data_IF_795558060537
#
_entry.id   IF_795558060537
#
_cell.length_a   1.000
_cell.length_b   1.000
_cell.length_c   1.000
_cell.angle_alpha   90.00
_cell.angle_beta   90.00
_cell.angle_gamma   90.00
#
_symmetry.space_group_name_H-M   'P 1'
#
loop_
_entity.id
_entity.type
_entity.pdbx_description
1 polymer ?
#
# COMPACT_ATOMS: atom_id res chain seq x y z
N UNK A 1 -13.32 -22.10 21.77
CA UNK A 1 -11.96 -20.55 21.71
C UNK A 1 -11.10 -20.27 20.60
N UNK A 2 -10.37 -21.43 20.42
CA UNK A 2 -9.33 -21.57 19.31
C UNK A 2 -10.01 -20.74 17.82
N UNK A 3 -11.35 -22.22 17.70
CA UNK A 3 -11.59 -22.17 16.44
C UNK A 3 -12.62 -21.03 16.04
N UNK A 4 -13.04 -20.26 17.56
CA UNK A 4 -14.01 -19.20 17.49
C UNK A 4 -12.99 -18.10 16.73
N UNK A 5 -12.23 -17.84 17.33
CA UNK A 5 -10.84 -16.48 17.02
C UNK A 5 -10.57 -16.78 15.98
N UNK A 6 -9.92 -17.73 15.38
CA UNK A 6 -9.79 -18.34 14.01
C UNK A 6 -11.06 -18.19 12.98
N UNK A 7 -12.19 -18.59 13.42
CA UNK A 7 -13.34 -17.98 12.32
C UNK A 7 -13.44 -16.69 12.19
N UNK A 8 -13.77 -15.78 13.74
CA UNK A 8 -13.68 -14.32 13.72
C UNK A 8 -12.68 -13.64 12.87
N UNK A 9 -11.71 -13.76 13.44
CA UNK A 9 -10.43 -13.39 12.01
C UNK A 9 -10.68 -13.87 11.02
N UNK A 10 -11.06 -14.94 10.41
CA UNK A 10 -11.21 -15.07 8.85
C UNK A 10 -11.98 -14.71 8.25
N UNK A 11 -13.77 -14.46 8.90
CA UNK A 11 -14.57 -13.50 8.39
C UNK A 11 -13.81 -11.76 8.72
N UNK A 12 -13.04 -11.13 9.02
CA UNK A 12 -12.93 -9.94 9.39
C UNK A 12 -11.39 -9.92 7.51
N UNK A 13 -10.75 -10.67 7.63
CA UNK A 13 -10.33 -11.16 6.56
C UNK A 13 -11.15 -11.54 5.48
N UNK A 14 -11.86 -11.87 5.40
CA UNK A 14 -12.77 -11.83 4.44
C UNK A 14 -13.49 -10.63 3.70
N UNK A 15 -13.49 -10.05 4.48
CA UNK A 15 -14.22 -8.79 4.68
C UNK A 15 -13.40 -7.72 4.20
N UNK A 16 -12.25 -7.62 4.93
CA UNK A 16 -11.15 -6.46 4.46
C UNK A 16 -10.98 -6.74 2.95
N UNK A 17 -10.63 -7.95 2.62
CA UNK A 17 -10.26 -8.51 0.61
C UNK A 17 -11.77 -8.27 0.20
N UNK A 18 -12.48 -8.63 0.34
CA UNK A 18 -14.05 -7.73 -0.63
C UNK A 18 -13.57 -6.64 -0.38
N UNK A 19 -13.28 -5.23 0.81
CA UNK A 19 -13.84 -4.29 0.44
C UNK A 19 -12.40 -4.07 -0.50
N UNK A 20 -11.20 -4.33 -0.46
CA UNK A 20 -9.87 -4.58 -1.39
C UNK A 20 -10.36 -4.49 -2.43
N UNK A 21 -10.83 -5.88 -3.32
CA UNK A 21 -11.58 -5.68 -4.17
C UNK A 21 -12.48 -5.32 -4.98
N UNK A 22 -13.26 -4.35 -4.01
CA UNK A 22 -14.61 -3.66 -4.95
C UNK A 22 -14.02 -1.79 -4.46
N UNK A 23 -12.84 -1.87 -4.04
CA UNK A 23 -12.33 -0.49 -3.89
C UNK A 23 -10.28 -0.32 -5.31
N UNK A 24 -10.83 -1.84 -5.97
CA UNK A 24 -9.17 -1.61 -6.75
C UNK A 24 -9.81 -0.55 -7.54
N UNK A 25 -8.68 0.75 -7.73
CA UNK A 25 -8.34 1.56 -8.62
C UNK A 25 -9.11 2.77 -8.08
N UNK A 26 -9.63 2.50 -6.81
CA UNK A 26 -10.28 3.65 -6.33
C UNK A 26 -9.20 4.43 -5.25
N UNK A 27 -8.28 4.00 -4.79
CA UNK A 27 -7.09 4.62 -4.24
C UNK A 27 -6.10 5.34 -5.12
N UNK A 28 -6.38 6.53 -4.44
CA UNK A 28 -5.37 7.60 -5.24
C UNK A 28 -4.47 8.58 -4.62
N UNK A 29 -3.62 9.24 -5.35
CA UNK A 29 -2.53 10.31 -4.94
C UNK A 29 -3.71 11.59 -4.54
N UNK A 30 -2.57 12.01 -3.59
CA UNK A 30 -3.61 13.62 -3.01
C UNK A 30 -2.93 14.77 -3.25
N UNK A 31 -3.55 15.89 -4.40
CA UNK A 31 -2.67 16.32 -5.16
C UNK A 31 -2.50 17.84 -4.56
N UNK A 32 -1.48 18.50 -4.17
CA UNK A 32 -1.76 19.61 -3.62
C UNK A 32 -1.34 20.78 -4.80
N UNK A 33 -2.20 21.68 -4.42
CA UNK A 33 -2.16 22.59 -5.44
C UNK A 33 -0.66 23.40 -5.81
N UNK A 34 0.07 23.21 -4.80
CA UNK A 34 1.26 24.17 -4.83
C UNK A 34 2.86 23.02 -5.06
N UNK A 35 2.34 21.67 -5.24
CA UNK A 35 3.89 21.01 -5.45
C UNK A 35 3.18 20.08 -6.63
N UNK A 36 4.09 19.83 -7.49
CA UNK A 36 4.36 19.27 -8.49
C UNK A 36 4.28 17.59 -8.75
N UNK A 37 4.40 17.52 -7.36
CA UNK A 37 3.89 15.92 -6.77
C UNK A 37 3.36 15.64 -5.82
N UNK A 38 2.30 14.56 -5.90
CA UNK A 38 1.92 14.34 -4.67
C UNK A 38 2.64 13.98 -3.60
N UNK A 39 2.44 14.15 -2.12
CA UNK A 39 3.04 13.63 -1.00
C UNK A 39 2.32 12.76 -0.30
N UNK A 40 1.30 12.68 -0.34
CA UNK A 40 -0.09 11.63 0.19
C UNK A 40 -0.42 10.72 -0.65
N UNK A 41 -1.01 9.70 -0.34
CA UNK A 41 -1.91 9.01 -0.90
C UNK A 41 -2.97 8.42 0.04
N UNK A 42 -4.18 8.58 -0.61
CA UNK A 42 -5.44 7.85 -0.15
C UNK A 42 -6.03 6.40 -0.56
N UNK A 43 -5.51 5.89 0.33
CA UNK A 43 -5.77 3.93 0.44
C UNK A 43 -7.32 3.87 1.12
N UNK A 44 -8.15 4.18 0.22
CA UNK A 44 -9.82 3.89 0.68
C UNK A 44 -10.09 2.60 1.18
N UNK A 45 -9.69 1.41 1.05
CA UNK A 45 -9.62 0.55 1.79
C UNK A 45 -9.66 0.41 3.27
N UNK A 46 -8.22 1.46 3.73
CA UNK A 46 -7.77 1.63 5.01
C UNK A 46 -8.47 3.28 5.92
N UNK A 47 -9.02 3.66 4.74
CA UNK A 47 -9.76 4.95 5.42
C UNK A 47 -8.54 5.74 5.57
N UNK A 48 -7.46 5.81 5.61
CA UNK A 48 -6.30 6.27 5.77
C UNK A 48 -5.21 7.52 4.72
N UNK A 49 -4.73 8.38 5.22
CA UNK A 49 -3.82 9.11 4.20
C UNK A 49 -2.51 8.66 4.54
N UNK A 50 -1.57 7.99 3.62
CA UNK A 50 -0.25 7.85 4.34
C UNK A 50 0.84 8.51 2.96
N UNK A 51 2.03 8.71 3.61
CA UNK A 51 2.82 9.45 3.33
C UNK A 51 3.38 8.09 1.90
N UNK A 52 3.67 8.98 0.81
CA UNK A 52 4.18 7.86 -0.15
C UNK A 52 5.75 7.48 -0.03
N UNK A 53 6.52 8.17 1.29
CA UNK A 53 7.72 7.27 1.44
C UNK A 53 6.81 5.65 2.02
N UNK A 54 5.60 5.76 2.65
CA UNK A 54 5.58 4.39 3.30
C UNK A 54 4.91 3.17 2.14
N UNK A 55 4.74 4.09 0.78
CA UNK A 55 3.70 3.16 0.10
C UNK A 55 5.62 2.45 -0.80
N UNK A 56 5.27 1.04 -1.61
CA UNK A 56 6.21 0.81 -2.24
C UNK A 56 7.09 1.76 -3.50
N UNK A 57 8.07 1.40 -3.71
CA UNK A 57 8.87 2.59 -3.82
C UNK A 57 8.35 3.18 -5.69
N UNK A 58 7.39 2.25 -6.46
CA UNK A 58 7.05 2.50 -7.91
C UNK A 58 5.79 3.43 -7.70
N UNK A 59 5.23 3.69 -6.40
CA UNK A 59 4.52 5.12 -5.63
C UNK A 59 4.94 5.69 -5.65
N UNK A 60 6.52 6.05 -5.33
CA UNK A 60 7.29 7.27 -5.58
C UNK A 60 7.90 7.74 -6.23
N UNK A 61 7.62 7.39 -7.86
CA UNK A 61 8.28 7.71 -8.48
C UNK A 61 7.47 8.86 -9.32
N UNK A 62 7.80 9.38 -10.29
CA UNK A 62 6.96 10.50 -11.27
C UNK A 62 6.32 9.50 -12.56
N UNK A 63 6.19 7.86 -12.30
CA UNK A 63 5.32 7.81 -13.85
C UNK A 63 4.96 6.12 -12.62
N UNK A 64 3.10 6.42 -11.83
CA UNK A 64 2.62 5.76 -10.99
C UNK A 64 2.92 4.61 -11.41
N UNK A 65 2.36 3.39 -11.06
CA UNK A 65 1.83 1.61 -11.18
C UNK A 65 0.63 1.70 -12.03
N UNK A 66 0.61 1.24 -12.73
CA UNK A 66 -0.82 0.89 -14.03
C UNK A 66 -1.07 -0.67 -13.83
N UNK A 67 -2.11 -0.58 -12.79
CA UNK A 67 -2.63 -2.07 -12.99
C UNK A 67 -3.45 -2.96 -14.29
N UNK A 68 -2.76 -3.49 -14.24
CA UNK A 68 -2.58 -4.53 -15.36
C UNK A 68 -2.58 -4.14 -16.46
N UNK A 69 -1.46 -2.95 -16.44
CA UNK A 69 -0.76 -2.49 -18.14
C UNK A 69 0.95 -2.85 -17.85
N UNK A 70 1.25 -2.83 -18.88
CA UNK A 70 2.68 -3.09 -18.92
C UNK A 70 3.27 -1.73 -19.40
N UNK A 71 4.40 -1.35 -18.14
CA UNK A 71 4.76 0.16 -18.24
C UNK A 71 5.87 0.23 -19.30
N UNK A 72 6.48 -1.11 -19.79
CA UNK A 72 6.75 -0.69 -21.14
C UNK A 72 6.22 0.12 -22.63
N UNK A 73 5.16 -0.86 -23.29
CA UNK A 73 4.54 -1.01 -24.08
C UNK A 73 2.93 -0.72 -23.61
N UNK A 74 2.65 -0.47 -22.58
CA UNK A 74 1.09 0.30 -22.78
C UNK A 74 0.07 -0.54 -22.98
N UNK A 75 0.60 -2.17 -23.24
CA UNK A 75 -0.33 -3.19 -23.60
C UNK A 75 -0.72 -4.07 -22.28
N UNK A 76 -1.98 -4.59 -22.10
CA UNK A 76 -2.78 -5.32 -20.88
C UNK A 76 -1.48 -6.46 -20.71
N UNK A 77 -1.46 -6.53 -19.69
CA UNK A 77 -0.70 -7.68 -19.23
C UNK A 77 -1.86 -8.86 -17.94
N UNK A 78 -1.58 -9.96 -18.73
CA UNK A 78 -2.24 -11.39 -18.26
C UNK A 78 -1.34 -12.64 -17.23
N UNK A 79 -1.91 -13.44 -16.86
CA UNK A 79 -0.86 -14.08 -15.89
C UNK A 79 0.22 -14.90 -16.54
N UNK A 80 -0.22 -15.23 -17.84
CA UNK A 80 1.27 -15.88 -19.45
C UNK A 80 1.89 -14.76 -19.36
N UNK A 81 1.60 -13.61 -19.69
CA UNK A 81 2.72 -12.99 -20.33
C UNK A 81 3.02 -11.37 -19.83
N UNK A 82 3.49 -11.35 -18.44
CA UNK A 82 3.80 -10.65 -17.87
C UNK A 82 3.14 -10.79 -16.57
N UNK A 83 3.77 -9.78 -15.95
CA UNK A 83 4.03 -10.13 -13.87
C UNK A 83 3.85 -8.13 -13.58
N UNK A 84 3.25 -8.22 -12.36
CA UNK A 84 3.69 -6.91 -11.27
C UNK A 84 4.76 -7.05 -10.73
N UNK A 85 5.69 -6.38 -10.65
CA UNK A 85 6.48 -6.44 -9.09
C UNK A 85 6.46 -5.44 -7.87
N UNK A 86 7.22 -6.00 -6.81
CA UNK A 86 6.47 -5.53 -5.61
C UNK A 86 6.68 -3.77 -5.52
N UNK A 87 7.22 -3.37 -6.39
CA UNK A 87 7.14 -1.36 -6.78
C UNK A 87 5.89 -1.00 -7.11
N UNK A 88 4.98 -2.42 -7.46
CA UNK A 88 3.77 -1.64 -8.36
C UNK A 88 3.42 -1.78 -9.80
N UNK A 89 4.78 -1.81 -10.59
CA UNK A 89 5.37 -1.46 -11.98
C UNK A 89 4.96 -2.83 -12.57
N UNK A 90 4.32 -3.12 -13.68
CA UNK A 90 4.01 -4.12 -14.42
C UNK A 90 4.46 -4.31 -15.71
N UNK A 91 5.12 -5.17 -16.23
CA UNK A 91 5.71 -5.91 -17.41
C UNK A 91 5.41 -7.07 -17.93
N UNK A 92 5.28 -6.90 -19.51
CA UNK A 92 5.51 -7.80 -20.14
C UNK A 92 6.81 -8.95 -19.69
N UNK A 93 6.63 -10.37 -20.32
CA UNK A 93 8.30 -11.01 -19.73
C UNK A 93 9.15 -10.79 -20.89
N UNK A 94 8.53 -10.10 -22.10
CA UNK A 94 9.33 -9.94 -23.13
C UNK A 94 9.57 -8.35 -23.35
N UNK A 95 8.86 -7.16 -22.42
CA UNK A 95 9.59 -6.68 -21.93
C UNK A 95 10.49 -5.95 -20.91
N UNK A 96 10.35 -6.84 -20.49
CA UNK A 96 11.43 -6.84 -18.97
C UNK A 96 13.00 -7.18 -19.26
N UNK A 97 13.58 -5.80 -18.61
CA UNK A 97 15.37 -5.93 -19.01
C UNK A 97 15.83 -6.14 -18.44
N UNK A 98 14.78 -6.64 -17.10
CA UNK A 98 15.88 -7.34 -15.46
C UNK A 98 16.07 -6.55 -14.73
N UNK A 99 15.16 -5.10 -14.75
CA UNK A 99 14.99 -4.06 -13.98
C UNK A 99 13.87 -3.37 -14.09
N UNK A 100 13.35 -2.53 -13.29
CA UNK A 100 12.25 -1.36 -13.13
C UNK A 100 12.77 -0.36 -13.57
N UNK A 101 12.68 0.28 -14.85
CA UNK A 101 13.25 1.41 -15.34
C UNK A 101 12.40 2.97 -14.94
N UNK A 102 11.76 2.99 -13.83
CA UNK A 102 10.94 4.39 -12.98
C UNK A 102 11.89 3.89 -11.89
N UNK A 103 12.14 3.00 -10.71
CA UNK A 103 12.30 2.71 -9.83
C UNK A 103 14.12 3.51 -10.11
N UNK A 104 14.55 2.49 -11.08
CA UNK A 104 16.03 2.92 -11.06
C UNK A 104 16.69 4.15 -11.24
N UNK A 105 15.45 4.97 -12.35
CA UNK A 105 15.50 6.68 -12.47
C UNK A 105 15.35 7.12 -11.37
N UNK A 106 14.64 6.99 -9.71
CA UNK A 106 14.31 7.32 -9.11
C UNK A 106 15.49 7.43 -7.94
N UNK A 107 16.08 6.01 -8.23
CA UNK A 107 17.28 5.56 -7.08
C UNK A 107 18.47 6.30 -7.51
N UNK A 108 18.76 6.31 -9.32
CA UNK A 108 19.88 7.48 -9.25
C UNK A 108 19.33 8.79 -8.86
N UNK A 109 18.19 9.58 -9.19
CA UNK A 109 17.94 10.85 -8.96
C UNK A 109 18.16 11.20 -7.19
N UNK A 110 17.83 10.17 -6.52
CA UNK A 110 17.58 10.32 -4.89
C UNK A 110 18.85 10.40 -4.64
N UNK A 111 19.89 9.77 -5.48
CA UNK A 111 21.33 10.01 -4.27
C UNK A 111 21.49 11.20 -4.69
N UNK A 112 21.70 12.07 -5.98
CA UNK A 112 22.14 13.33 -5.78
C UNK A 112 21.75 14.34 -5.16
N UNK A 113 20.03 13.75 -5.09
CA UNK A 113 19.27 15.08 -3.83
C UNK A 113 19.47 14.77 -2.85
N UNK A 114 19.67 13.62 -2.42
CA UNK A 114 20.58 13.45 -0.90
C UNK A 114 21.57 14.14 -0.71
N UNK A 115 22.80 13.68 -1.59
CA UNK A 115 23.81 14.23 -1.43
C UNK A 115 23.87 15.60 -1.42
N UNK A 116 23.21 16.07 -2.08
CA UNK A 116 22.77 17.53 -2.30
C UNK A 116 22.36 18.54 -0.79
N UNK A 117 21.31 17.75 -0.51
CA UNK A 117 20.82 18.04 0.74
C UNK A 117 21.87 18.06 2.14
N UNK A 118 22.49 16.68 1.87
CA UNK A 118 23.22 16.18 2.88
C UNK A 118 24.59 18.00 3.10
N UNK A 119 24.64 18.04 2.11
CA UNK A 119 26.14 18.99 1.77
C UNK A 119 25.53 20.02 2.67
N UNK A 120 24.35 20.73 1.89
CA UNK A 120 24.03 21.90 2.44
C UNK A 120 23.84 22.19 4.07
N UNK A 121 23.11 20.74 4.51
CA UNK A 121 23.20 20.64 6.19
C UNK A 121 24.61 21.06 6.89
N UNK A 122 25.32 20.66 6.51
CA UNK A 122 26.96 20.57 6.61
C UNK A 122 27.57 21.73 6.51
N UNK A 123 27.18 23.00 5.74
CA UNK A 123 27.53 24.48 4.82
C UNK A 123 27.02 25.01 5.82
N UNK A 124 25.19 25.12 6.58
CA UNK A 124 24.63 25.66 7.47
C UNK A 124 24.94 25.49 8.68
N UNK A 125 25.85 24.70 9.26
CA UNK A 125 26.53 24.56 10.66
C UNK A 125 25.50 24.06 11.57
N UNK A 126 25.25 23.80 13.45
CA UNK A 126 24.60 23.13 13.83
C UNK A 126 23.21 23.85 13.71
N UNK A 127 22.26 22.48 13.75
CA UNK A 127 21.01 22.32 13.12
C UNK A 127 20.01 23.07 14.70
N UNK A 128 18.95 23.42 14.18
CA UNK A 128 17.54 23.78 15.01
C UNK A 128 16.79 22.62 14.45
N UNK A 129 17.00 21.74 15.04
CA UNK A 129 15.59 20.58 15.04
C UNK A 129 14.45 21.42 14.53
N UNK A 130 13.64 21.26 13.54
CA UNK A 130 12.01 21.64 12.95
C UNK A 130 11.06 20.51 13.52
N UNK A 131 10.33 20.98 13.91
CA UNK A 131 8.96 20.58 14.32
C UNK A 131 8.58 19.55 13.43
N UNK A 132 8.99 19.43 12.09
CA UNK A 132 9.00 18.27 10.90
C UNK A 132 9.60 17.12 11.09
N UNK A 133 10.49 17.17 12.09
CA UNK A 133 11.17 15.64 12.15
C UNK A 133 10.40 14.91 13.34
N UNK A 134 9.36 15.35 13.87
CA UNK A 134 8.99 14.34 14.76
C UNK A 134 7.47 14.19 14.95
N UNK A 135 7.05 14.11 13.84
CA UNK A 135 5.40 13.24 13.84
C UNK A 135 5.29 11.73 13.35
N UNK A 136 6.15 11.24 14.58
CA UNK A 136 5.88 9.38 14.46
C UNK A 136 5.85 9.04 15.98
N UNK A 137 4.85 9.40 16.88
CA UNK A 137 4.42 8.46 18.02
C UNK A 137 2.47 8.31 17.85
N UNK A 138 2.07 7.32 17.70
CA UNK A 138 0.93 6.65 17.78
C UNK A 138 0.82 6.13 18.59
N UNK A 139 0.52 6.24 19.70
CA UNK A 139 -0.26 5.66 21.34
C UNK A 139 -1.27 4.72 20.87
N UNK A 140 -1.54 3.46 21.48
CA UNK A 140 -2.52 2.09 21.11
C UNK A 140 -2.65 2.01 22.63
N UNK A 141 -3.92 2.37 23.02
CA UNK A 141 -4.73 1.87 24.14
C UNK A 141 -4.85 0.32 24.22
N UNK A 142 -4.41 -0.38 25.08
CA UNK A 142 -5.19 -1.48 25.73
C UNK A 142 -6.52 -1.86 25.55
N UNK A 143 -6.89 -2.95 24.79
CA UNK A 143 -8.40 -3.47 24.77
C UNK A 143 -8.52 -4.39 25.25
N UNK A 144 -9.89 -4.42 26.47
CA UNK A 144 -10.29 -5.49 27.37
C UNK A 144 -11.12 -6.06 27.21
N UNK A 145 -10.48 -7.66 27.06
CA UNK A 145 -10.64 -8.91 27.01
C UNK A 145 -12.29 -9.21 27.52
N UNK A 146 -13.32 -9.30 26.33
CA UNK A 146 -14.75 -9.87 26.47
C UNK A 146 -14.82 -11.19 26.00
N UNK A 147 -15.51 -12.14 27.03
CA UNK A 147 -15.71 -13.48 26.81
C UNK A 147 -16.93 -13.44 26.14
N UNK A 148 -16.80 -14.40 24.92
CA UNK A 148 -17.54 -14.44 24.06
C UNK A 148 -18.53 -15.94 24.75
N UNK A 149 -20.00 -16.09 23.93
CA UNK A 149 -21.01 -17.11 24.82
C UNK A 149 -21.05 -18.83 23.70
N UNK A 150 -21.40 -19.93 23.57
CA UNK A 150 -21.22 -20.98 23.10
C UNK A 150 -22.49 -20.85 21.11
N UNK A 151 -23.48 -20.00 22.01
CA UNK A 151 -24.55 -19.49 20.68
C UNK A 151 -23.50 -18.65 19.53
N UNK A 152 -22.67 -17.70 20.20
CA UNK A 152 -22.03 -17.23 19.62
C UNK A 152 -21.12 -17.72 18.41
N UNK A 153 -20.43 -18.86 19.00
CA UNK A 153 -19.78 -19.65 18.47
C UNK A 153 -20.23 -20.26 17.32
N UNK A 154 -21.25 -21.14 17.41
CA UNK A 154 -21.89 -21.46 16.11
C UNK A 154 -22.42 -20.43 15.40
N UNK A 155 -23.02 -19.19 15.50
CA UNK A 155 -23.11 -18.52 14.57
C UNK A 155 -22.68 -17.88 13.62
N UNK A 156 -20.97 -17.58 14.11
CA UNK A 156 -19.58 -17.20 13.64
C UNK A 156 -19.40 -18.68 12.69
N UNK A 157 -19.15 -19.61 12.97
CA UNK A 157 -19.07 -20.76 12.01
C UNK A 157 -19.68 -20.32 10.84
N UNK A 158 -21.29 -20.51 10.85
CA UNK A 158 -21.76 -20.95 9.59
C UNK A 158 -22.16 -19.32 8.80
N UNK A 159 -21.67 -18.54 9.31
CA UNK A 159 -21.60 -16.77 9.15
C UNK A 159 -20.19 -16.80 7.79
N UNK A 160 -19.30 -17.67 8.56
CA UNK A 160 -17.76 -18.14 7.86
C UNK A 160 -18.36 -19.04 6.62
N UNK A 161 -18.94 -20.13 6.56
CA UNK A 161 -19.28 -20.86 5.66
C UNK A 161 -19.91 -19.77 4.21
N UNK A 162 -20.96 -18.80 4.59
CA UNK A 162 -21.34 -17.58 3.81
C UNK A 162 -20.36 -17.43 3.31
N UNK A 163 -19.70 -16.29 3.78
CA UNK A 163 -18.87 -15.75 3.01
C UNK A 163 -17.70 -16.53 2.39
N UNK A 164 -17.42 -17.47 2.75
CA UNK A 164 -16.23 -18.22 2.09
C UNK A 164 -16.67 -18.67 0.78
N UNK A 165 -18.31 -19.04 0.83
CA UNK A 165 -19.07 -19.22 -0.62
C UNK A 165 -19.16 -18.29 -1.20
N UNK A 166 -19.33 -17.13 -1.14
CA UNK A 166 -19.78 -15.61 -1.71
C UNK A 166 -18.48 -15.06 -2.61
N UNK A 167 -17.13 -15.62 -2.02
CA UNK A 167 -15.86 -15.40 -2.94
C UNK A 167 -16.07 -14.94 -4.47
N UNK A 168 -16.70 -16.04 -4.65
CA UNK A 168 -16.61 -16.26 -6.50
C UNK A 168 -17.84 -15.09 -6.62
N UNK A 169 -18.54 -14.56 -6.37
CA UNK A 169 -19.32 -12.91 -6.46
C UNK A 169 -18.70 -12.05 -6.21
N UNK A 170 -17.23 -11.45 -5.93
CA UNK A 170 -16.90 -10.43 -5.64
C UNK A 170 -16.78 -9.72 -7.30
#
# INVERSE_FOLDING_TARGET
MLNFLSNKTSIFLLQYFRDLYYNIGKSKPKLNKRTKYPKTYILVTLGEEVDLRRLPTGYSTSFLPQNGLCDCCKLPINETNGTTFICGHGYHLNCYNGKCKYCEEFYKKGIFENVDSFLKRIEKGSDVFTQEDLDNENNTEEEEEQYDSVEEIQDISHKLEIEINNIKNW
#
